data_IF_913441996644
#
_entry.id   IF_913441996644
#
_cell.length_a   1.000
_cell.length_b   1.000
_cell.length_c   1.000
_cell.angle_alpha   90.00
_cell.angle_beta   90.00
_cell.angle_gamma   90.00
#
_symmetry.space_group_name_H-M   'P 1'
#
loop_
_entity.id
_entity.type
_entity.pdbx_description
1 polymer ?
#
# COMPACT_ATOMS: atom_id res chain seq x y z
N UNK A 1 22.12 -33.25 5.44
CA UNK A 1 22.47 -32.40 3.82
C UNK A 1 22.39 -31.02 4.40
N UNK A 2 23.70 -30.24 3.76
CA UNK A 2 22.88 -29.06 3.78
C UNK A 2 22.05 -28.70 2.77
N UNK A 3 21.41 -27.86 2.93
CA UNK A 3 20.93 -27.00 1.51
C UNK A 3 21.39 -25.78 1.39
N UNK A 4 22.05 -25.69 0.28
CA UNK A 4 22.73 -24.48 -0.86
C UNK A 4 21.48 -24.05 -1.19
N UNK A 5 21.06 -22.57 -0.70
CA UNK A 5 20.12 -21.33 -0.93
C UNK A 5 20.61 -20.38 -1.76
N UNK A 6 20.20 -20.47 -2.28
CA UNK A 6 20.64 -18.80 -3.96
C UNK A 6 19.34 -18.11 -3.60
N UNK A 7 19.92 -16.97 -3.10
CA UNK A 7 18.72 -15.80 -2.60
C UNK A 7 19.37 -14.60 -3.85
N UNK A 8 18.22 -13.87 -4.26
CA UNK A 8 18.53 -13.00 -4.95
C UNK A 8 17.03 -11.56 -4.46
N UNK A 9 17.47 -10.34 -4.46
CA UNK A 9 16.66 -9.93 -3.87
C UNK A 9 16.23 -8.62 -5.15
N UNK A 10 14.92 -8.53 -5.21
CA UNK A 10 14.68 -7.55 -6.07
C UNK A 10 14.10 -6.43 -5.57
N UNK A 11 14.17 -5.09 -5.95
CA UNK A 11 14.05 -3.72 -5.37
C UNK A 11 13.08 -3.03 -6.57
N UNK A 12 12.65 -1.76 -5.66
CA UNK A 12 11.78 -1.18 -6.65
C UNK A 12 10.79 -1.68 -7.14
N UNK A 13 10.13 -2.58 -6.65
CA UNK A 13 8.56 -2.88 -7.13
C UNK A 13 7.31 -1.94 -6.39
N UNK A 14 6.46 -1.59 -7.31
CA UNK A 14 5.71 -0.79 -6.84
C UNK A 14 4.76 -1.14 -5.39
N UNK A 15 4.34 -0.97 -4.76
CA UNK A 15 3.35 -1.01 -3.63
C UNK A 15 1.84 -0.83 -4.10
N UNK A 16 0.74 -1.63 -3.46
CA UNK A 16 -0.29 -1.96 -3.86
C UNK A 16 -0.59 -2.80 -5.35
N UNK A 17 0.16 -3.43 -5.99
CA UNK A 17 0.33 -4.18 -6.59
C UNK A 17 0.49 -6.04 -6.79
N UNK A 18 0.13 -6.90 -7.09
CA UNK A 18 0.70 -8.20 -7.69
C UNK A 18 1.55 -8.36 -8.36
N UNK A 19 2.21 -9.30 -8.31
CA UNK A 19 3.46 -9.80 -9.13
C UNK A 19 3.37 -11.44 -9.44
N UNK A 20 3.74 -11.42 -10.48
CA UNK A 20 4.08 -13.34 -11.21
C UNK A 20 5.18 -13.40 -11.28
N UNK A 21 6.14 -14.04 -10.33
CA UNK A 21 7.27 -14.94 -9.97
C UNK A 21 7.61 -16.00 -10.65
N UNK A 22 8.43 -16.28 -11.63
CA UNK A 22 8.87 -17.86 -12.18
C UNK A 22 10.30 -17.91 -11.74
N UNK A 23 11.04 -19.10 -11.43
CA UNK A 23 12.49 -18.87 -11.82
C UNK A 23 12.27 -19.84 -12.90
N UNK A 24 14.51 -20.05 -13.59
CA UNK A 24 14.66 -21.27 -14.24
C UNK A 24 15.85 -20.91 -14.34
N UNK A 25 16.33 -22.20 -14.03
CA UNK A 25 18.13 -22.17 -14.28
C UNK A 25 18.52 -21.51 -15.40
N UNK A 26 19.83 -21.43 -15.37
CA UNK A 26 20.53 -21.14 -16.73
C UNK A 26 21.70 -22.52 -16.46
N UNK A 27 21.82 -23.35 -17.41
CA UNK A 27 23.02 -25.03 -17.45
C UNK A 27 24.17 -24.41 -18.22
N UNK A 28 24.96 -24.21 -17.11
CA UNK A 28 26.53 -24.10 -17.60
C UNK A 28 27.13 -24.96 -18.73
N UNK A 29 26.93 -26.04 -18.53
CA UNK A 29 27.07 -27.14 -19.66
C UNK A 29 26.83 -26.82 -21.01
N UNK A 30 25.46 -27.03 -21.01
CA UNK A 30 24.74 -26.27 -22.64
C UNK A 30 24.25 -25.36 -22.90
N UNK A 31 24.85 -24.40 -21.75
CA UNK A 31 24.21 -22.65 -22.24
C UNK A 31 22.88 -22.57 -22.07
N UNK A 32 21.74 -23.96 -22.06
CA UNK A 32 20.57 -23.56 -22.14
C UNK A 32 19.96 -23.39 -21.10
N UNK A 33 19.03 -22.98 -21.12
CA UNK A 33 17.44 -22.87 -19.70
C UNK A 33 16.70 -24.01 -19.42
N UNK A 34 16.73 -24.03 -17.80
CA UNK A 34 16.19 -25.39 -17.70
C UNK A 34 14.13 -24.64 -17.80
N UNK A 35 13.39 -25.98 -17.25
CA UNK A 35 11.52 -25.38 -17.07
C UNK A 35 11.94 -24.38 -16.34
N UNK A 36 10.48 -23.73 -16.29
CA UNK A 36 10.49 -22.78 -14.90
C UNK A 36 9.96 -23.49 -14.21
N UNK A 37 9.73 -22.61 -13.28
CA UNK A 37 9.45 -23.24 -11.80
C UNK A 37 7.77 -23.10 -12.01
N UNK A 38 6.84 -23.39 -10.83
CA UNK A 38 5.52 -23.19 -10.75
C UNK A 38 5.29 -21.63 -10.62
N UNK A 39 4.12 -21.33 -11.08
CA UNK A 39 4.02 -19.74 -10.56
C UNK A 39 3.61 -19.38 -9.27
N UNK A 40 4.33 -18.41 -8.76
CA UNK A 40 4.21 -17.76 -7.48
C UNK A 40 3.45 -16.92 -7.54
N UNK A 41 2.25 -16.08 -7.06
CA UNK A 41 2.07 -14.99 -6.89
C UNK A 41 2.35 -14.43 -5.72
N UNK A 42 3.07 -12.97 -5.69
CA UNK A 42 2.98 -12.14 -4.58
C UNK A 42 2.45 -10.59 -4.40
N UNK A 43 1.75 -10.08 -3.34
CA UNK A 43 1.51 -8.81 -3.36
C UNK A 43 2.33 -8.54 -2.11
N UNK A 44 2.65 -6.85 -3.26
CA UNK A 44 3.15 -5.96 -2.17
C UNK A 44 2.37 -5.04 -1.94
N UNK A 45 1.84 -4.63 -0.33
CA UNK A 45 1.24 -4.57 0.18
C UNK A 45 1.75 -2.73 -0.40
N UNK A 46 0.11 -1.98 0.05
CA UNK A 46 0.45 -0.52 -0.27
C UNK A 46 1.36 0.31 1.16
N UNK A 47 1.60 1.24 0.70
CA UNK A 47 2.03 1.75 2.51
C UNK A 47 0.74 2.64 2.65
N UNK A 48 -0.05 2.64 3.68
CA UNK A 48 -1.22 3.15 4.46
C UNK A 48 -1.52 4.54 4.68
N UNK A 49 -0.51 4.80 4.04
CA UNK A 49 0.07 6.81 3.72
C UNK A 49 -1.62 7.82 3.42
N UNK A 50 -1.72 7.21 2.73
CA UNK A 50 -2.77 8.07 1.85
C UNK A 50 -4.26 7.29 2.50
N UNK A 51 -4.02 6.37 3.67
CA UNK A 51 -6.15 6.32 4.11
C UNK A 51 -5.68 7.56 5.82
N UNK A 52 -4.21 7.26 5.67
CA UNK A 52 -4.15 8.06 6.81
C UNK A 52 -4.41 9.49 6.94
N UNK A 53 -3.77 9.99 5.72
CA UNK A 53 -4.23 11.22 5.30
C UNK A 53 -5.32 11.39 5.10
N UNK A 54 -6.05 10.82 4.32
CA UNK A 54 -7.72 11.00 4.15
C UNK A 54 -8.82 10.96 5.42
N UNK A 55 -8.27 10.31 6.57
CA UNK A 55 -8.97 10.13 7.31
C UNK A 55 -8.61 11.38 8.18
N UNK A 56 -7.25 12.43 8.39
CA UNK A 56 -7.13 13.31 9.06
C UNK A 56 -7.77 14.54 9.09
N UNK A 57 -7.96 14.85 6.96
CA UNK A 57 -8.41 15.36 6.15
C UNK A 57 -10.30 15.57 6.92
N UNK A 58 -10.34 13.78 6.67
CA UNK A 58 -11.81 13.74 7.15
C UNK A 58 -12.59 14.36 8.53
N UNK A 59 -11.48 13.97 9.46
CA UNK A 59 -11.84 14.72 10.43
C UNK A 59 -11.94 16.27 10.64
N UNK A 60 -10.90 16.54 10.19
CA UNK A 60 -10.74 18.54 9.53
C UNK A 60 -12.02 18.95 9.57
N UNK A 61 -12.51 18.38 8.11
CA UNK A 61 -13.83 19.15 7.94
C UNK A 61 -14.92 18.48 8.95
N UNK A 62 -15.19 17.83 9.85
CA UNK A 62 -16.58 17.43 10.98
C UNK A 62 -16.50 18.62 11.70
N UNK A 63 -14.75 18.55 12.34
CA UNK A 63 -14.36 19.74 13.43
C UNK A 63 -15.12 21.21 12.57
N UNK A 64 -14.68 21.37 11.51
CA UNK A 64 -15.31 22.70 10.85
C UNK A 64 -16.37 23.14 10.70
N UNK A 65 -17.11 21.55 10.31
CA UNK A 65 -18.57 22.05 10.24
C UNK A 65 -19.62 21.78 11.49
N UNK A 66 -19.09 21.50 12.38
CA UNK A 66 -19.50 21.39 13.87
C UNK A 66 -19.44 22.67 14.96
N UNK A 67 -18.16 23.09 14.14
CA UNK A 67 -17.59 24.97 14.99
C UNK A 67 -18.13 25.70 14.20
N UNK A 68 -18.48 25.73 13.29
CA UNK A 68 -19.54 26.91 11.73
C UNK A 68 -20.92 26.65 12.81
N UNK A 69 -21.61 25.20 12.85
CA UNK A 69 -23.09 25.51 13.47
C UNK A 69 -23.20 25.82 14.56
N UNK A 70 -21.99 25.41 15.58
CA UNK A 70 -22.14 26.28 17.02
C UNK A 70 -22.24 27.86 16.74
N UNK A 71 -21.50 28.06 16.17
CA UNK A 71 -21.12 29.69 15.84
C UNK A 71 -22.43 30.63 15.68
N UNK A 72 -22.85 29.64 14.85
CA UNK A 72 -24.35 30.23 14.05
C UNK A 72 -25.25 30.15 15.03
N UNK A 73 -25.37 29.04 15.91
CA UNK A 73 -26.28 29.29 16.83
C UNK A 73 -25.77 29.85 17.50
N UNK A 74 -25.28 30.29 18.11
CA UNK A 74 -24.61 31.36 19.46
C UNK A 74 -25.14 32.52 18.86
N UNK A 75 -24.92 32.80 17.51
CA UNK A 75 -25.18 34.39 16.71
C UNK A 75 -27.00 34.39 16.87
N UNK A 76 -27.68 33.55 16.29
CA UNK A 76 -29.02 33.33 16.92
C UNK A 76 -29.14 33.70 17.81
N UNK A 77 -28.69 32.97 18.79
CA UNK A 77 -29.21 33.18 20.42
C UNK A 77 -29.06 34.52 20.56
N UNK A 78 -27.82 35.02 20.51
CA UNK A 78 -27.53 36.51 20.59
C UNK A 78 -28.41 37.37 20.01
N UNK A 79 -29.13 37.52 18.94
CA UNK A 79 -29.79 38.16 17.98
C UNK A 79 -30.90 38.30 18.76
N UNK A 80 -31.37 36.93 19.62
CA UNK A 80 -33.04 36.38 19.90
C UNK A 80 -33.18 37.07 21.12
N UNK A 81 -32.52 37.53 21.67
CA UNK A 81 -32.14 38.08 23.12
C UNK A 81 -32.53 39.52 22.97
#
# INVERSE_FOLDING_TARGET
VEAFSTSHPVYALRTGKSYQIRLRCKQIANGDFSEFTELLYIFIPAARSTEEASLLFRLILVFVLLGMSLMLLLILFTKSQ
#
